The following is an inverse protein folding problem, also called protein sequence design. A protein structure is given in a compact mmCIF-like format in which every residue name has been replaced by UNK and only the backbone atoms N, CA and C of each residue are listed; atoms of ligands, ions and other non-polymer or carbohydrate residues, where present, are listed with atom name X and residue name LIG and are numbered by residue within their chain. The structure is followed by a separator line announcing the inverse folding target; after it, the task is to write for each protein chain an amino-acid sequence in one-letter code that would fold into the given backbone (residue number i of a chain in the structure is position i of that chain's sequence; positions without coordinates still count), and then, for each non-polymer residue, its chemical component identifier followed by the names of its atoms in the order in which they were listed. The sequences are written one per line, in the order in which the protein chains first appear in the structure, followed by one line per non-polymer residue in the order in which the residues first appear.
data_IF_799874922231
#
_entry.id   IF_799874922231
#
_cell.length_a   1.000
_cell.length_b   1.000
_cell.length_c   1.000
_cell.angle_alpha   90.00
_cell.angle_beta   90.00
_cell.angle_gamma   90.00
#
_symmetry.space_group_name_H-M   'P 1'
#
loop_
_entity.id
_entity.type
_entity.pdbx_description
1 polymer ?
#
# COMPACT_ATOMS: atom_id res chain seq x y z
N UNK A 1 42.28 -6.60 -35.14
CA UNK A 1 41.58 -7.42 -34.58
C UNK A 1 41.00 -6.58 -33.90
N UNK A 2 39.26 -6.92 -34.93
CA UNK A 2 38.33 -6.71 -34.33
C UNK A 2 37.83 -5.68 -33.87
N UNK A 3 37.22 -4.24 -33.72
CA UNK A 3 36.51 -3.10 -33.48
C UNK A 3 35.24 -3.89 -33.70
N UNK A 4 34.33 -4.18 -32.96
CA UNK A 4 33.00 -4.57 -32.75
C UNK A 4 32.14 -3.06 -33.22
N UNK A 5 31.11 -3.12 -34.16
CA UNK A 5 30.14 -1.86 -34.19
C UNK A 5 29.42 -1.79 -33.10
N UNK A 6 29.14 -0.80 -32.30
CA UNK A 6 28.47 -0.11 -31.56
C UNK A 6 26.82 -0.11 -31.81
N UNK A 7 26.20 -0.99 -32.19
CA UNK A 7 25.18 -1.01 -33.15
C UNK A 7 23.20 -0.55 -31.98
N UNK A 8 23.74 0.37 -30.99
CA UNK A 8 21.97 0.89 -30.36
C UNK A 8 21.87 2.44 -30.56
N UNK A 9 21.75 2.75 -31.50
CA UNK A 9 21.19 4.02 -31.53
C UNK A 9 20.17 3.87 -32.36
N UNK A 10 19.08 3.94 -31.36
CA UNK A 10 17.52 3.95 -31.71
C UNK A 10 17.56 5.73 -32.33
N UNK A 11 17.34 5.33 -34.02
CA UNK A 11 17.05 6.89 -34.35
C UNK A 11 15.44 7.08 -34.31
N UNK A 12 14.98 8.21 -33.07
CA UNK A 12 13.96 8.60 -33.51
C UNK A 12 13.83 10.07 -33.96
N UNK A 13 13.22 10.27 -35.42
CA UNK A 13 13.08 11.17 -36.49
C UNK A 13 12.63 12.42 -35.60
N UNK A 14 13.39 13.39 -35.27
CA UNK A 14 12.74 14.45 -34.94
C UNK A 14 12.23 15.63 -35.80
N UNK A 15 11.32 15.04 -36.52
CA UNK A 15 10.39 15.87 -37.38
C UNK A 15 9.06 15.13 -37.80
N UNK A 16 8.35 15.77 -36.71
CA UNK A 16 7.07 17.01 -36.91
C UNK A 16 5.88 16.48 -38.26
N UNK A 17 5.75 15.08 -38.38
CA UNK A 17 4.49 15.07 -38.60
C UNK A 17 3.95 13.38 -37.95
N UNK A 18 3.12 13.16 -37.03
CA UNK A 18 2.84 12.20 -36.73
C UNK A 18 2.45 11.19 -38.34
N UNK A 19 3.20 10.45 -38.50
CA UNK A 19 2.62 9.20 -39.66
C UNK A 19 1.35 8.73 -39.63
N UNK A 20 0.67 9.05 -40.71
CA UNK A 20 -0.52 8.51 -40.50
C UNK A 20 -0.57 7.19 -39.58
N UNK A 21 -1.04 7.39 -38.00
CA UNK A 21 -1.40 6.09 -37.26
C UNK A 21 -2.64 5.39 -37.96
N UNK A 22 -2.70 4.55 -38.79
CA UNK A 22 -3.49 3.59 -39.14
C UNK A 22 -3.73 2.74 -38.22
N UNK A 23 -4.67 2.10 -36.77
CA UNK A 23 -4.52 0.88 -36.29
C UNK A 23 -4.60 -0.01 -36.53
N UNK A 24 -3.26 -0.51 -37.08
CA UNK A 24 -3.26 -1.97 -37.12
C UNK A 24 -4.28 -3.01 -36.75
N UNK A 25 -5.84 -2.84 -37.51
CA UNK A 25 -6.72 -3.81 -37.03
C UNK A 25 -6.16 -5.47 -37.17
N UNK A 26 -5.06 -5.52 -36.39
CA UNK A 26 -4.99 -7.41 -36.09
C UNK A 26 -5.24 -7.75 -34.91
N UNK A 27 -6.81 -8.20 -35.11
CA UNK A 27 -7.21 -8.78 -34.46
C UNK A 27 -6.81 -10.30 -34.75
N UNK A 28 -5.01 -10.66 -34.82
CA UNK A 28 -4.45 -11.26 -34.38
C UNK A 28 -4.84 -12.23 -33.49
N UNK A 29 -5.61 -13.29 -33.21
CA UNK A 29 -6.16 -14.26 -32.11
C UNK A 29 -4.56 -14.45 -31.68
N UNK A 30 -4.19 -14.26 -30.55
CA UNK A 30 -2.94 -14.16 -29.77
C UNK A 30 -2.74 -15.73 -29.55
N UNK A 31 -2.11 -16.77 -29.92
CA UNK A 31 -1.30 -17.66 -29.69
C UNK A 31 -0.12 -17.92 -28.75
N UNK A 32 -0.68 -18.28 -27.57
CA UNK A 32 0.55 -18.27 -26.66
C UNK A 32 1.45 -19.20 -26.46
N UNK A 33 2.54 -18.99 -26.67
CA UNK A 33 3.92 -20.00 -26.98
C UNK A 33 4.25 -20.94 -25.85
N UNK A 34 4.46 -21.95 -26.30
CA UNK A 34 4.49 -23.43 -24.87
C UNK A 34 5.02 -22.48 -23.91
N UNK A 35 6.07 -21.79 -24.27
CA UNK A 35 7.02 -20.92 -22.99
C UNK A 35 6.03 -20.12 -22.33
N UNK A 36 5.41 -19.18 -22.90
CA UNK A 36 4.60 -18.61 -22.36
C UNK A 36 3.54 -19.32 -21.21
N UNK A 37 2.96 -20.42 -21.95
CA UNK A 37 1.94 -21.15 -21.05
C UNK A 37 2.01 -21.77 -19.93
N UNK A 38 3.57 -22.43 -19.94
CA UNK A 38 4.27 -22.61 -18.80
C UNK A 38 4.73 -21.67 -17.95
N UNK A 39 5.22 -20.78 -18.19
CA UNK A 39 5.66 -19.56 -17.15
C UNK A 39 4.18 -19.51 -16.28
N UNK A 40 2.68 -19.14 -17.43
CA UNK A 40 1.56 -18.71 -16.83
C UNK A 40 0.92 -19.66 -15.85
N UNK A 41 1.34 -20.84 -15.66
CA UNK A 41 0.98 -22.37 -15.31
C UNK A 41 1.74 -21.78 -13.63
N UNK A 42 3.06 -21.36 -14.22
CA UNK A 42 3.71 -21.75 -12.57
C UNK A 42 3.59 -20.07 -11.75
N UNK A 43 3.36 -19.45 -12.02
CA UNK A 43 3.08 -18.00 -11.75
C UNK A 43 1.45 -18.89 -10.77
N UNK A 44 0.74 -18.82 -12.07
CA UNK A 44 -0.59 -19.78 -11.23
C UNK A 44 -0.64 -20.48 -9.62
N UNK A 45 0.35 -21.42 -9.51
CA UNK A 45 0.30 -22.34 -8.89
C UNK A 45 1.01 -21.52 -7.55
N UNK A 46 2.12 -20.49 -8.21
CA UNK A 46 2.67 -19.43 -7.15
C UNK A 46 1.86 -18.51 -6.21
N UNK A 47 1.22 -17.82 -6.68
CA UNK A 47 0.05 -17.05 -6.59
C UNK A 47 -0.97 -17.67 -5.56
N UNK A 48 -1.33 -19.12 -6.17
CA UNK A 48 -2.03 -20.18 -5.18
C UNK A 48 -1.98 -19.87 -4.07
N UNK A 49 -0.87 -20.40 -4.08
CA UNK A 49 -0.45 -20.90 -2.75
C UNK A 49 0.79 -19.63 -1.49
N UNK A 50 1.21 -19.05 -2.46
CA UNK A 50 1.95 -17.51 -1.66
C UNK A 50 1.10 -16.66 -1.31
N UNK A 51 -0.40 -16.20 -1.82
CA UNK A 51 -1.41 -15.08 -1.78
C UNK A 51 -2.48 -15.59 -1.33
N UNK A 52 -3.43 -16.72 -2.30
CA UNK A 52 -4.70 -17.00 -1.85
C UNK A 52 -4.41 -18.12 -0.55
N UNK A 53 -3.70 -18.70 -0.35
CA UNK A 53 -3.83 -19.73 0.57
C UNK A 53 -3.76 -19.25 1.67
N UNK A 54 -2.32 -18.54 1.83
CA UNK A 54 -2.92 -17.18 3.78
C UNK A 54 -3.86 -16.81 3.47
N UNK A 55 -4.46 -15.83 2.75
CA UNK A 55 -5.66 -15.06 3.03
C UNK A 55 -6.53 -15.85 3.06
N UNK A 56 -7.19 -16.98 2.41
CA UNK A 56 -7.90 -17.97 2.96
C UNK A 56 -8.08 -18.52 4.25
N UNK A 57 -6.12 -18.79 4.72
CA UNK A 57 -6.91 -18.90 6.20
C UNK A 57 -6.91 -17.86 7.18
N UNK A 58 -6.63 -17.32 6.58
CA UNK A 58 -7.10 -15.52 7.74
C UNK A 58 -8.54 -15.16 7.60
N UNK A 59 -9.03 -15.22 6.16
CA UNK A 59 -10.48 -15.18 6.51
C UNK A 59 -10.93 -16.41 6.68
N UNK A 60 -10.61 -17.66 6.82
CA UNK A 60 -11.63 -18.49 7.46
C UNK A 60 -11.56 -18.70 9.38
N UNK A 61 -10.31 -18.08 9.56
CA UNK A 61 -9.81 -17.88 10.76
C UNK A 61 -10.88 -16.23 11.45
N UNK A 62 -10.85 -15.55 10.33
CA UNK A 62 -11.86 -14.21 11.09
C UNK A 62 -13.18 -14.67 11.10
N UNK A 63 -13.71 -15.30 9.86
CA UNK A 63 -15.09 -15.78 10.08
C UNK A 63 -15.71 -16.74 11.22
N UNK A 64 -14.68 -18.16 11.41
CA UNK A 64 -15.22 -18.88 12.60
C UNK A 64 -14.61 -17.99 13.80
N UNK A 65 -13.96 -16.83 14.22
CA UNK A 65 -13.96 -16.01 15.41
C UNK A 65 -15.45 -15.32 15.32
N UNK A 66 -16.00 -14.62 14.02
CA UNK A 66 -16.82 -13.87 14.03
C UNK A 66 -18.17 -14.95 14.67
N UNK A 67 -18.39 -16.25 13.88
CA UNK A 67 -19.22 -16.97 14.34
C UNK A 67 -19.20 -17.30 15.57
N UNK A 68 -18.43 -17.77 16.46
CA UNK A 68 -17.86 -18.36 17.66
C UNK A 68 -18.42 -16.98 18.97
N UNK A 69 -17.90 -15.75 18.04
CA UNK A 69 -18.35 -14.06 18.86
C UNK A 69 -20.19 -14.48 18.61
N UNK A 70 -20.42 -14.44 17.88
CA UNK A 70 -22.19 -14.79 17.87
C UNK A 70 -22.84 -15.75 18.70
N UNK A 71 -22.13 -16.53 18.59
CA UNK A 71 -22.54 -17.90 19.62
C UNK A 71 -22.36 -17.29 20.88
N UNK A 72 -21.57 -16.70 21.42
CA UNK A 72 -21.32 -16.71 22.92
C UNK A 72 -22.11 -14.78 23.05
N UNK A 73 -22.99 -14.30 22.02
CA UNK A 73 -23.68 -13.52 21.83
C UNK A 73 -25.37 -13.74 22.42
N UNK A 74 -25.59 -14.91 21.72
CA UNK A 74 -26.77 -15.72 21.84
C UNK A 74 -27.00 -16.12 23.17
N UNK A 75 -25.93 -16.90 23.42
CA UNK A 75 -25.62 -17.78 24.63
C UNK A 75 -24.41 -17.67 25.63
N UNK A 76 -24.83 -16.87 26.47
CA UNK A 76 -23.69 -16.24 27.40
C UNK A 76 -23.17 -17.30 28.42
N UNK A 77 -22.27 -17.88 28.87
CA UNK A 77 -21.92 -19.01 29.66
C UNK A 77 -22.46 -18.83 31.55
N UNK A 78 -21.96 -16.97 31.52
CA UNK A 78 -21.56 -16.60 32.32
C UNK A 78 -21.96 -15.33 32.65
N UNK A 79 -22.71 -14.82 33.30
CA UNK A 79 -22.71 -12.62 33.40
C UNK A 79 -21.76 -12.03 32.88
N UNK A 80 -20.74 -11.93 33.65
CA UNK A 80 -18.97 -11.50 33.23
C UNK A 80 -18.89 -11.82 31.83
N UNK A 81 -19.45 -12.54 30.51
CA UNK A 81 -19.21 -12.69 29.45
C UNK A 81 -19.68 -11.69 28.98
N UNK A 82 -20.88 -10.94 29.17
CA UNK A 82 -21.66 -10.20 28.86
C UNK A 82 -21.17 -8.73 28.41
N UNK A 83 -20.52 -8.36 29.68
CA UNK A 83 -19.37 -7.14 29.77
C UNK A 83 -18.13 -6.79 29.11
N UNK A 84 -17.63 -8.56 28.81
CA UNK A 84 -16.61 -8.69 27.98
C UNK A 84 -16.59 -8.49 26.41
N UNK A 85 -18.27 -9.00 26.19
CA UNK A 85 -18.71 -8.83 24.52
C UNK A 85 -18.96 -7.59 24.42
N UNK A 86 -19.82 -6.99 25.48
CA UNK A 86 -20.05 -4.99 25.06
C UNK A 86 -18.72 -4.94 24.69
N UNK A 87 -17.58 -4.54 25.27
CA UNK A 87 -16.37 -4.10 24.86
C UNK A 87 -15.59 -4.53 23.76
N UNK A 88 -15.19 -6.04 23.56
CA UNK A 88 -14.92 -6.29 22.36
C UNK A 88 -15.67 -5.46 21.34
N UNK A 89 -17.23 -5.56 20.99
CA UNK A 89 -17.71 -4.62 20.44
C UNK A 89 -17.92 -3.40 20.13
N UNK A 90 -17.48 -2.83 20.80
CA UNK A 90 -16.55 -1.44 21.31
C UNK A 90 -16.18 -0.93 20.42
N UNK A 91 -14.77 -1.82 20.66
CA UNK A 91 -13.42 -2.14 19.90
C UNK A 91 -13.33 -1.85 18.54
N UNK A 92 -14.00 -3.28 18.23
CA UNK A 92 -14.68 -3.62 16.69
C UNK A 92 -15.39 -2.41 16.12
N UNK A 93 -16.40 -1.84 16.62
CA UNK A 93 -17.04 -0.84 16.04
C UNK A 93 -16.14 0.68 16.15
N UNK A 94 -15.35 0.83 16.99
CA UNK A 94 -14.31 2.15 16.74
C UNK A 94 -12.82 1.72 15.79
N UNK A 95 -12.28 0.58 15.61
CA UNK A 95 -11.95 -0.16 14.47
C UNK A 95 -12.05 0.10 13.66
N UNK A 96 -13.45 -0.26 12.95
CA UNK A 96 -13.75 0.03 11.59
C UNK A 96 -14.63 1.36 10.88
N UNK A 97 -14.93 2.02 12.31
CA UNK A 97 -15.45 3.23 11.77
C UNK A 97 -14.84 4.47 11.48
N UNK A 98 -13.41 4.43 12.32
CA UNK A 98 -12.25 5.35 12.76
C UNK A 98 -11.94 5.67 10.89
N UNK A 99 -11.38 4.19 10.22
CA UNK A 99 -11.04 4.59 9.23
C UNK A 99 -12.32 5.06 7.72
N UNK A 100 -13.42 4.08 8.20
CA UNK A 100 -14.55 4.91 7.51
C UNK A 100 -14.77 6.51 7.32
N UNK A 101 -14.46 7.14 8.48
CA UNK A 101 -14.87 8.22 9.24
C UNK A 101 -13.52 9.09 8.47
N UNK A 102 -12.52 8.38 8.61
CA UNK A 102 -11.42 9.45 7.52
C UNK A 102 -11.46 9.21 6.29
N UNK A 103 -11.66 8.29 5.61
CA UNK A 103 -11.85 8.04 4.56
C UNK A 103 -13.14 9.26 3.83
N UNK A 104 -14.42 8.85 4.61
CA UNK A 104 -15.33 10.09 3.86
C UNK A 104 -14.74 11.31 4.28
N UNK A 105 -14.16 11.49 5.57
CA UNK A 105 -13.55 13.23 5.90
C UNK A 105 -12.82 13.76 4.45
N UNK A 106 -11.33 12.25 3.80
CA UNK A 106 -10.85 13.08 2.76
C UNK A 106 -11.83 13.38 1.45
N UNK A 107 -12.86 12.66 1.47
CA UNK A 107 -13.22 12.64 0.07
C UNK A 107 -14.03 13.96 0.32
N UNK A 108 -14.80 14.02 1.27
CA UNK A 108 -15.45 15.84 1.55
C UNK A 108 -14.50 16.91 1.04
N UNK A 109 -13.29 16.80 2.03
CA UNK A 109 -11.92 17.62 1.99
C UNK A 109 -11.69 17.57 0.58
N UNK A 110 -11.44 16.33 -0.37
CA UNK A 110 -10.86 16.86 -1.67
C UNK A 110 -11.95 17.54 -2.49
N UNK A 111 -13.27 17.39 -2.60
CA UNK A 111 -14.65 17.45 -2.83
C UNK A 111 -14.47 18.71 -2.73
N UNK A 112 -14.15 19.87 -1.63
CA UNK A 112 -14.46 21.31 -1.33
C UNK A 112 -12.99 21.87 -2.03
N UNK A 113 -11.93 20.87 -2.17
CA UNK A 113 -10.67 21.82 -2.19
C UNK A 113 -10.87 21.41 -4.36
N UNK A 114 -11.35 20.53 -4.72
CA UNK A 114 -11.71 20.17 -6.12
C UNK A 114 -12.75 21.30 -6.55
N UNK A 115 -13.77 21.81 -6.12
CA UNK A 115 -14.60 23.17 -6.24
C UNK A 115 -14.08 24.02 -6.09
N UNK A 116 -13.14 24.53 -5.32
CA UNK A 116 -12.76 25.96 -4.68
C UNK A 116 -11.27 25.59 -6.18
N UNK A 117 -10.65 24.93 -6.46
CA UNK A 117 -9.51 24.66 -7.65
C UNK A 117 -10.04 25.07 -8.85
N UNK A 118 -11.24 24.17 -9.27
CA UNK A 118 -11.75 24.80 -10.55
C UNK A 118 -12.35 25.89 -10.42
N UNK A 119 -13.02 26.66 -9.69
CA UNK A 119 -13.66 27.64 -9.93
C UNK A 119 -12.32 29.17 -9.63
N UNK A 120 -11.38 28.37 -9.05
CA UNK A 120 -10.20 29.14 -9.20
C UNK A 120 -9.63 28.89 -10.43
N UNK A 121 -9.21 28.17 -11.37
CA UNK A 121 -9.10 27.76 -12.29
C UNK A 121 -10.03 28.61 -13.99
N UNK A 122 -10.90 28.86 -13.28
CA UNK A 122 -11.82 29.39 -14.00
C UNK A 122 -11.77 31.18 -14.18
N UNK A 123 -10.97 31.97 -12.94
CA UNK A 123 -11.20 32.98 -13.38
C UNK A 123 -9.32 33.16 -13.34
N UNK A 124 -8.35 32.23 -13.85
CA UNK A 124 -7.15 32.55 -13.99
C UNK A 124 -6.79 32.95 -15.38
N UNK A 125 -7.99 32.99 -16.35
CA UNK A 125 -8.05 33.72 -17.56
C UNK A 125 -8.25 35.25 -17.84
N UNK A 126 -8.31 35.91 -16.80
CA UNK A 126 -8.30 37.35 -16.69
C UNK A 126 -7.58 38.01 -15.61
N UNK A 127 -6.36 38.31 -15.76
CA UNK A 127 -5.85 39.24 -15.22
C UNK A 127 -4.95 39.08 -13.99
N UNK A 128 -3.50 39.42 -13.33
CA UNK A 128 -3.44 38.78 -11.63
C UNK A 128 -3.47 39.81 -11.10
N UNK A 129 -4.45 40.31 -10.13
CA UNK A 129 -4.23 40.70 -8.24
C UNK A 129 -4.15 39.35 -7.71
N UNK A 130 -2.53 39.80 -7.71
CA UNK A 130 -2.12 38.71 -6.42
C UNK A 130 -2.37 39.12 -4.88
N UNK A 131 -3.35 40.44 -4.83
CA UNK A 131 -3.45 40.43 -3.59
C UNK A 131 -5.38 39.87 -2.98
N UNK A 132 -5.98 39.98 -4.62
CA UNK A 132 -7.11 39.07 -3.89
C UNK A 132 -7.23 37.80 -4.14
N UNK A 133 -5.99 37.17 -4.70
CA UNK A 133 -6.55 35.63 -5.17
C UNK A 133 -6.12 34.79 -4.20
N UNK A 134 -5.52 34.97 -2.62
CA UNK A 134 -5.54 34.00 -1.77
C UNK A 134 -6.09 34.46 -0.49
N UNK A 135 -7.34 33.86 -0.61
CA UNK A 135 -8.45 33.81 0.68
C UNK A 135 -7.37 33.67 2.12
N UNK A 136 -8.20 34.27 3.55
CA UNK A 136 -7.87 33.58 4.51
C UNK A 136 -7.56 32.29 4.96
N UNK A 137 -8.31 31.59 5.10
CA UNK A 137 -7.81 30.11 4.30
C UNK A 137 -6.17 29.40 3.99
N UNK A 138 -5.72 30.24 2.86
CA UNK A 138 -4.60 29.51 2.56
C UNK A 138 -3.82 30.54 2.98
N UNK A 139 -3.59 31.60 3.84
CA UNK A 139 -2.50 31.97 4.83
C UNK A 139 -2.78 31.45 6.30
N UNK A 140 -3.77 30.58 6.57
CA UNK A 140 -3.88 29.43 7.55
C UNK A 140 -3.39 28.78 7.27
N UNK A 141 -3.31 27.82 6.32
CA UNK A 141 -2.83 26.43 5.73
C UNK A 141 -1.46 26.91 5.50
N UNK A 142 -0.78 27.98 5.08
CA UNK A 142 0.56 27.99 4.70
C UNK A 142 1.28 28.78 6.18
N UNK A 143 0.57 28.81 7.30
CA UNK A 143 0.93 29.19 8.46
C UNK A 143 1.30 28.04 9.35
N UNK A 144 0.19 27.24 8.86
CA UNK A 144 -0.14 25.74 9.24
C UNK A 144 1.22 24.57 8.68
N UNK A 145 1.72 25.26 7.80
CA UNK A 145 2.68 24.43 6.93
C UNK A 145 4.43 25.04 7.45
N UNK A 146 4.06 25.85 7.69
CA UNK A 146 5.28 26.54 8.22
C UNK A 146 5.54 26.39 9.56
N UNK A 147 4.25 26.10 10.41
CA UNK A 147 4.44 24.76 12.05
C UNK A 147 4.76 23.62 11.84
N UNK A 148 4.06 23.28 10.85
CA UNK A 148 4.72 21.45 10.79
C UNK A 148 6.18 21.19 10.40
N UNK A 149 6.63 22.32 9.52
CA UNK A 149 7.93 22.16 8.96
C UNK A 149 8.76 22.65 10.05
N UNK A 150 8.96 23.03 10.79
CA UNK A 150 9.58 23.11 12.57
C UNK A 150 8.96 21.80 12.90
N UNK A 151 8.22 20.46 13.29
CA UNK A 151 8.03 20.08 13.29
C UNK A 151 8.79 18.54 12.88
N UNK A 152 8.89 19.00 11.45
CA UNK A 152 9.98 17.46 11.02
C UNK A 152 11.30 18.36 10.66
N UNK A 153 12.03 19.20 11.23
CA UNK A 153 13.04 19.19 12.09
C UNK A 153 13.46 18.59 13.39
N UNK A 154 12.27 18.46 13.90
CA UNK A 154 12.33 17.77 15.36
C UNK A 154 12.03 16.39 14.81
N UNK A 155 11.46 15.75 14.19
CA UNK A 155 11.15 14.72 13.51
C UNK A 155 12.60 13.65 12.80
N UNK A 156 13.24 14.50 12.03
CA UNK A 156 14.30 14.28 11.63
C UNK A 156 16.11 14.02 12.45
N UNK A 157 15.58 14.64 13.92
CA UNK A 157 16.37 14.64 14.55
C UNK A 157 16.04 13.39 15.62
N UNK A 158 14.60 12.69 15.58
CA UNK A 158 14.53 11.78 16.21
C UNK A 158 14.25 10.23 15.32
N UNK A 159 14.47 10.49 14.17
CA UNK A 159 14.61 9.35 13.17
C UNK A 159 15.97 8.81 13.64
N UNK A 160 16.82 9.15 13.79
CA UNK A 160 18.10 8.24 13.71
C UNK A 160 17.80 7.00 15.31
N UNK A 161 17.32 8.05 16.37
CA UNK A 161 16.83 6.88 17.68
C UNK A 161 15.39 6.21 17.63
N UNK A 162 15.12 6.08 16.43
CA UNK A 162 13.99 4.73 16.28
C UNK A 162 14.07 4.13 15.27
N UNK A 163 15.41 4.05 14.57
CA UNK A 163 15.89 3.25 13.65
C UNK A 163 16.89 2.10 14.68
N UNK A 164 17.63 2.76 15.52
CA UNK A 164 17.97 1.76 16.52
C UNK A 164 17.91 0.58 16.59
N UNK A 165 16.54 0.59 17.58
CA UNK A 165 15.57 -0.80 18.20
C UNK A 165 15.58 -1.46 16.78
N UNK A 166 14.87 -0.77 15.94
CA UNK A 166 14.06 -2.06 14.06
C UNK A 166 15.67 -2.94 13.92
N UNK A 167 16.49 -2.00 13.46
CA UNK A 167 17.75 -2.90 13.08
C UNK A 167 18.44 -3.88 14.35
N UNK A 168 17.96 -3.21 15.23
CA UNK A 168 18.86 -4.39 16.73
C UNK A 168 17.88 -5.53 16.72
N UNK A 169 16.65 -5.38 16.11
CA UNK A 169 15.51 -6.58 16.58
C UNK A 169 15.69 -7.46 15.12
N UNK A 170 15.91 -6.99 13.97
CA UNK A 170 16.33 -7.87 12.37
C UNK A 170 17.34 -8.40 12.77
N UNK A 171 18.75 -7.75 13.31
CA UNK A 171 19.98 -8.75 13.51
C UNK A 171 19.77 -9.63 14.77
N UNK A 172 18.48 -9.62 15.50
CA UNK A 172 18.36 -10.47 17.14
C UNK A 172 17.71 -11.36 16.19
N UNK A 173 17.16 -11.38 15.03
CA UNK A 173 16.32 -12.59 14.83
C UNK A 173 17.19 -13.29 13.67
N UNK A 174 17.87 -12.50 12.55
CA UNK A 174 18.83 -13.36 12.27
C UNK A 174 19.97 -14.27 12.57
N UNK A 175 20.25 -13.94 14.61
CA UNK A 175 21.37 -14.50 15.27
C UNK A 175 20.34 -15.67 15.49
N UNK A 176 19.24 -15.55 15.82
CA UNK A 176 17.93 -16.57 16.36
C UNK A 176 17.91 -17.78 15.21
N UNK A 177 17.84 -17.59 14.19
CA UNK A 177 17.71 -17.84 12.74
C UNK A 177 18.73 -19.39 12.42
N UNK A 178 19.90 -18.15 12.29
CA UNK A 178 21.09 -19.11 12.10
C UNK A 178 21.32 -19.83 13.29
N UNK A 179 21.24 -19.66 14.31
CA UNK A 179 21.81 -20.46 15.51
C UNK A 179 20.44 -21.60 15.88
N UNK A 180 18.99 -21.80 15.36
CA UNK A 180 18.18 -22.48 15.37
C UNK A 180 18.28 -23.58 13.80
N UNK A 181 18.58 -23.15 12.84
CA UNK A 181 19.28 -23.84 11.69
C UNK A 181 20.32 -24.80 11.87
N UNK A 182 21.33 -24.24 12.61
CA UNK A 182 22.59 -25.11 13.27
C UNK A 182 21.80 -26.77 14.18
N UNK A 183 20.87 -26.00 15.17
CA UNK A 183 20.17 -27.08 15.59
C UNK A 183 19.28 -28.28 15.50
N UNK A 184 18.67 -28.00 14.19
CA UNK A 184 18.17 -28.60 13.12
C UNK A 184 18.84 -29.67 12.11
N UNK A 185 20.19 -28.90 11.90
CA UNK A 185 21.14 -29.19 10.91
C UNK A 185 21.68 -30.41 11.59
N UNK A 186 21.97 -30.49 13.46
CA UNK A 186 22.32 -31.47 14.05
C UNK A 186 22.03 -32.32 14.52
N UNK A 187 20.30 -32.56 13.81
CA UNK A 187 19.83 -33.63 14.13
C UNK A 187 19.63 -35.00 12.95
N UNK A 188 20.13 -34.20 12.23
CA UNK A 188 20.49 -35.13 11.02
C UNK A 188 21.11 -36.20 10.90
N UNK A 189 22.20 -35.61 11.79
CA UNK A 189 23.56 -36.09 11.96
C UNK A 189 23.96 -37.19 12.39
N UNK A 190 23.20 -37.55 13.60
CA UNK A 190 22.89 -38.42 14.29
C UNK A 190 22.05 -39.97 13.80
N UNK A 191 21.52 -39.92 13.36
CA UNK A 191 21.20 -41.35 12.44
C UNK A 191 22.12 -41.91 11.34
N UNK A 192 23.58 -42.16 11.20
CA UNK A 192 23.88 -42.71 10.57
C UNK A 192 25.13 -43.49 11.04
#
# INVERSE_FOLDING_TARGET
MNSAPNDSQTYYPSSGNPENWTPVNQAETFVPTAVQLQRAKDLKRFNQLAVYLPLGLITAAALGFFIYLLILAIWPPYEDTRLFLSGVADIILILFLLPVMLIFGLLVAGLIGGIIYWQQSRKADGEPSLQNKYGRFRLLLWKLDQKLSGVYRQIDQLMPKLAGPVIKFNATMAYINTRLARLSGRSDATNQ
#
